data_IF_877924741879
#
_entry.id   IF_877924741879
#
_cell.length_a   1.000
_cell.length_b   1.000
_cell.length_c   1.000
_cell.angle_alpha   90.00
_cell.angle_beta   90.00
_cell.angle_gamma   90.00
#
_symmetry.space_group_name_H-M   'P 1'
#
loop_
_entity.id
_entity.type
_entity.pdbx_description
1 polymer ?
#
# COMPACT_ATOMS: atom_id res chain seq x y z
N UNK A 1 8.86 -24.20 -32.90
CA UNK A 1 8.15 -22.97 -33.09
C UNK A 1 8.28 -22.26 -31.69
N UNK A 2 8.77 -20.82 -31.75
CA UNK A 2 8.72 -19.85 -30.80
C UNK A 2 7.29 -19.63 -29.93
N UNK A 3 6.84 -20.43 -29.08
CA UNK A 3 5.19 -19.62 -29.11
C UNK A 3 5.50 -18.24 -28.24
N UNK A 4 4.64 -16.96 -29.21
CA UNK A 4 4.71 -16.17 -28.27
C UNK A 4 3.63 -15.97 -27.47
N UNK A 5 4.10 -15.64 -26.28
CA UNK A 5 2.81 -15.52 -25.34
C UNK A 5 2.75 -14.31 -24.74
N UNK A 6 1.81 -13.78 -24.73
CA UNK A 6 1.54 -11.84 -23.78
C UNK A 6 2.38 -12.11 -22.43
N UNK A 7 2.96 -10.89 -22.75
CA UNK A 7 3.38 -10.27 -21.31
C UNK A 7 2.23 -10.77 -20.11
N UNK A 8 2.79 -10.84 -19.27
CA UNK A 8 1.12 -11.33 -18.16
C UNK A 8 1.19 -9.49 -17.57
N UNK A 9 -0.02 -9.29 -17.38
CA UNK A 9 -0.80 -8.27 -16.83
C UNK A 9 0.07 -7.34 -16.44
N UNK A 10 0.67 -6.07 -15.86
CA UNK A 10 1.30 -5.68 -14.41
C UNK A 10 2.97 -5.74 -14.25
N UNK A 11 3.33 -6.72 -14.82
CA UNK A 11 4.86 -7.50 -15.18
C UNK A 11 5.37 -6.60 -16.10
N UNK A 12 6.57 -5.91 -15.74
CA UNK A 12 7.92 -4.92 -15.92
C UNK A 12 8.34 -6.00 -16.85
N UNK A 13 8.77 -5.12 -18.13
CA UNK A 13 9.30 -5.48 -19.05
C UNK A 13 10.78 -6.23 -18.78
N UNK A 14 10.89 -7.42 -19.04
CA UNK A 14 11.97 -8.22 -18.68
C UNK A 14 11.76 -9.17 -17.64
N UNK A 15 10.75 -9.05 -16.80
CA UNK A 15 10.29 -10.37 -15.62
C UNK A 15 9.46 -10.71 -16.25
N UNK A 16 8.82 -12.16 -15.66
CA UNK A 16 7.90 -12.84 -16.09
C UNK A 16 6.60 -13.04 -15.17
N UNK A 17 6.95 -12.18 -13.83
CA UNK A 17 5.89 -11.89 -12.76
C UNK A 17 6.12 -10.35 -12.35
N UNK A 18 4.54 -10.09 -11.79
CA UNK A 18 4.74 -9.06 -10.98
C UNK A 18 5.07 -9.37 -9.61
N UNK A 19 5.39 -8.26 -8.70
CA UNK A 19 5.94 -8.68 -7.36
C UNK A 19 5.76 -7.16 -6.22
N UNK A 20 5.18 -7.68 -5.21
CA UNK A 20 5.02 -7.06 -4.21
C UNK A 20 6.12 -5.85 -4.12
N UNK A 21 7.34 -5.58 -4.65
CA UNK A 21 7.73 -4.47 -4.50
C UNK A 21 7.26 -3.43 -6.15
N UNK A 22 7.18 -3.87 -6.94
CA UNK A 22 6.81 -3.27 -8.47
C UNK A 22 5.21 -2.76 -7.90
N UNK A 23 3.95 -3.57 -7.08
CA UNK A 23 3.17 -2.59 -6.83
C UNK A 23 3.07 -1.65 -5.49
N UNK A 24 4.47 -1.85 -5.36
CA UNK A 24 4.90 -0.47 -4.10
C UNK A 24 4.97 0.86 -4.63
N UNK A 25 5.95 0.40 -6.37
CA UNK A 25 6.09 1.36 -6.97
C UNK A 25 4.68 2.28 -7.35
N UNK A 26 4.04 1.75 -7.90
CA UNK A 26 2.85 1.95 -8.39
C UNK A 26 1.85 2.58 -7.63
N UNK A 27 1.85 2.40 -6.36
CA UNK A 27 1.37 2.79 -5.57
C UNK A 27 1.88 4.32 -4.89
N UNK A 28 3.39 4.53 -4.67
CA UNK A 28 3.85 5.71 -4.77
C UNK A 28 3.60 6.61 -5.74
N UNK A 29 3.53 5.89 -6.93
CA UNK A 29 3.29 6.90 -8.82
C UNK A 29 1.97 7.59 -7.97
N UNK A 30 0.74 6.70 -8.16
CA UNK A 30 -0.37 7.01 -7.80
C UNK A 30 -0.42 8.04 -6.58
N UNK A 31 0.08 7.63 -5.86
CA UNK A 31 -0.30 8.15 -4.26
C UNK A 31 0.55 10.12 -4.90
N UNK A 32 2.02 10.60 -5.33
CA UNK A 32 2.28 11.39 -6.05
C UNK A 32 1.13 12.14 -6.91
N UNK A 33 0.74 11.47 -7.72
CA UNK A 33 -0.31 12.04 -8.75
C UNK A 33 -1.58 12.66 -8.29
N UNK A 34 -1.89 12.63 -6.86
CA UNK A 34 -3.47 12.19 -5.93
C UNK A 34 -4.20 11.45 -7.02
N UNK A 35 -4.13 10.13 -7.46
CA UNK A 35 -5.02 9.67 -7.87
C UNK A 35 -5.00 8.53 -7.31
N UNK A 36 -6.66 8.62 -6.46
CA UNK A 36 -7.41 8.15 -5.74
C UNK A 36 -7.94 6.91 -6.16
N UNK A 37 -8.31 6.91 -7.19
CA UNK A 37 -8.29 5.46 -8.35
C UNK A 37 -7.46 4.81 -8.20
N UNK A 38 -6.52 5.22 -8.93
CA UNK A 38 -5.28 4.47 -8.70
C UNK A 38 -4.81 3.50 -7.78
N UNK A 39 -4.44 4.24 -6.76
CA UNK A 39 -3.97 3.73 -5.59
C UNK A 39 -4.67 2.95 -4.94
N UNK A 40 -6.20 2.97 -4.97
CA UNK A 40 -6.71 2.00 -4.03
C UNK A 40 -6.94 0.57 -5.16
N UNK A 41 -7.39 0.29 -6.56
CA UNK A 41 -6.98 -0.46 -7.26
C UNK A 41 -5.68 -0.70 -7.05
N UNK A 42 -4.47 -0.50 -6.93
CA UNK A 42 -3.10 -1.09 -6.38
C UNK A 42 -3.04 -1.63 -5.27
N UNK A 43 -3.76 -0.82 -4.33
CA UNK A 43 -4.09 -1.49 -2.91
C UNK A 43 -4.89 -2.93 -2.75
N UNK A 44 -6.26 -2.68 -3.59
CA UNK A 44 -6.62 -3.72 -3.70
C UNK A 44 -5.76 -5.13 -4.77
N UNK A 45 -5.40 -4.59 -5.38
CA UNK A 45 -4.72 -5.71 -5.95
C UNK A 45 -3.56 -6.30 -5.24
N UNK A 46 -2.60 -5.68 -3.94
CA UNK A 46 -1.94 -5.97 -3.54
C UNK A 46 -2.68 -7.51 -2.58
N UNK A 47 -3.86 -6.79 -1.99
CA UNK A 47 -4.46 -7.36 -1.26
C UNK A 47 -4.73 -8.64 -1.72
N UNK A 48 -5.30 -9.25 -2.80
CA UNK A 48 -5.63 -10.38 -3.12
C UNK A 48 -4.46 -10.96 -3.42
N UNK A 49 -2.87 -10.08 -3.73
CA UNK A 49 -1.75 -11.58 -3.61
C UNK A 49 -1.56 -12.20 -2.22
N UNK A 50 -2.01 -13.28 -2.38
CA UNK A 50 -2.03 -13.62 -0.90
C UNK A 50 -0.31 -14.36 -0.74
N UNK A 51 0.39 -14.42 -1.63
CA UNK A 51 1.66 -14.93 -1.73
C UNK A 51 2.37 -13.20 -1.79
N UNK A 52 2.23 -12.34 -1.15
CA UNK A 52 2.68 -10.66 -0.84
C UNK A 52 2.33 -10.85 0.79
N UNK A 53 2.63 -11.35 1.22
CA UNK A 53 2.41 -10.89 2.75
C UNK A 53 3.37 -9.46 3.08
N UNK A 54 2.73 -8.15 3.83
CA UNK A 54 3.90 -7.23 4.09
C UNK A 54 4.73 -6.94 4.19
N UNK A 55 5.07 -7.73 5.03
CA UNK A 55 6.12 -7.80 5.88
C UNK A 55 7.58 -8.36 4.85
N UNK A 56 7.18 -9.02 3.85
CA UNK A 56 8.29 -9.66 3.51
C UNK A 56 8.77 -8.50 1.62
N UNK A 57 7.58 -7.74 1.51
CA UNK A 57 8.18 -6.42 0.92
C UNK A 57 9.80 -6.38 0.78
N UNK A 58 10.85 -6.97 0.03
CA UNK A 58 12.38 -6.47 0.09
C UNK A 58 12.48 -4.58 -0.67
N UNK A 59 13.60 -4.51 0.35
CA UNK A 59 13.99 -3.74 0.99
C UNK A 59 14.19 -2.71 -1.01
N UNK A 60 13.89 -1.93 -1.65
CA UNK A 60 14.64 -1.67 -2.79
C UNK A 60 15.74 -1.28 -2.76
N UNK A 61 16.46 -0.41 -1.57
CA UNK A 61 17.70 0.03 -1.80
C UNK A 61 17.68 1.15 -2.62
N UNK A 62 16.58 1.99 -2.69
CA UNK A 62 16.55 2.94 -3.91
C UNK A 62 17.58 4.51 -4.00
N UNK A 63 18.02 4.91 -4.92
CA UNK A 63 19.32 5.75 -5.01
C UNK A 63 18.59 7.45 -4.62
N UNK A 64 17.41 7.30 -4.85
CA UNK A 64 17.00 8.69 -4.35
C UNK A 64 16.54 8.45 -3.21
N UNK A 65 16.59 9.40 -2.24
CA UNK A 65 16.49 9.31 -0.81
C UNK A 65 15.09 10.09 -0.36
N UNK A 66 14.21 10.76 -1.69
CA UNK A 66 13.23 11.63 -1.56
C UNK A 66 11.92 10.46 -1.11
N UNK A 67 12.24 9.57 -2.98
CA UNK A 67 11.40 8.27 -3.24
C UNK A 67 11.52 6.86 -2.06
N UNK A 68 12.56 6.54 -1.88
CA UNK A 68 13.17 5.70 -0.97
C UNK A 68 12.18 6.37 0.73
N UNK A 69 12.41 7.02 1.15
CA UNK A 69 11.72 7.58 2.06
C UNK A 69 9.94 7.19 1.95
N UNK A 70 9.26 7.99 0.97
CA UNK A 70 8.25 7.47 0.55
C UNK A 70 7.66 6.10 0.45
N UNK A 71 8.26 5.49 -0.21
CA UNK A 71 8.29 4.01 -0.37
C UNK A 71 8.42 3.66 1.18
N UNK A 72 8.94 3.67 1.96
CA UNK A 72 9.08 2.84 3.40
C UNK A 72 7.76 3.04 3.81
N UNK A 73 7.00 4.59 3.49
CA UNK A 73 5.45 4.55 4.72
C UNK A 73 5.05 3.98 3.99
N UNK A 74 4.46 3.45 2.75
CA UNK A 74 3.61 2.75 2.06
C UNK A 74 3.24 1.71 2.28
N UNK A 75 4.08 0.82 2.83
CA UNK A 75 3.98 -0.32 3.81
C UNK A 75 2.94 -0.19 4.91
N UNK A 76 3.21 0.76 5.82
CA UNK A 76 1.95 1.16 6.93
C UNK A 76 0.67 1.58 6.55
N UNK A 77 0.87 2.41 5.11
CA UNK A 77 -0.70 2.10 4.80
C UNK A 77 -1.02 1.05 4.68
N UNK A 78 -0.63 -0.06 3.78
CA UNK A 78 -1.19 -1.17 3.86
C UNK A 78 -1.21 -1.51 4.83
N UNK A 79 -0.77 -1.98 5.69
CA UNK A 79 -0.80 -2.73 7.41
C UNK A 79 -2.21 -1.58 7.57
N UNK A 80 -2.34 -0.60 7.89
CA UNK A 80 -3.59 0.37 8.38
C UNK A 80 -4.47 -0.02 7.73
N UNK A 81 -4.48 -0.28 6.08
CA UNK A 81 -5.75 -0.75 5.48
C UNK A 81 -5.89 -2.37 5.65
N UNK A 82 -5.05 -2.68 5.99
CA UNK A 82 -5.05 -4.52 5.99
C UNK A 82 -5.64 -4.78 7.33
N UNK A 83 -5.35 -4.49 8.37
CA UNK A 83 -5.57 -4.28 9.43
C UNK A 83 -6.95 -3.83 10.14
N UNK A 84 -7.55 -2.56 9.53
CA UNK A 84 -8.68 -2.24 9.55
C UNK A 84 -9.65 -3.78 9.43
N UNK A 85 -9.53 -3.84 7.61
CA UNK A 85 -10.29 -5.08 7.49
C UNK A 85 -10.38 -6.23 7.73
N UNK A 86 -9.40 -6.87 8.60
CA UNK A 86 -8.90 -7.91 9.72
C UNK A 86 -9.65 -7.72 10.70
N UNK A 87 -9.59 -6.56 11.35
CA UNK A 87 -10.44 -6.24 12.92
C UNK A 87 -11.88 -6.30 12.49
N UNK A 88 -12.62 -5.76 11.24
CA UNK A 88 -13.90 -6.20 11.18
C UNK A 88 -14.65 -7.75 10.79
N UNK A 89 -13.50 -8.60 10.20
CA UNK A 89 -13.76 -9.68 9.89
C UNK A 89 -13.22 -10.01 8.56
N UNK A 90 -13.06 -9.09 7.69
CA UNK A 90 -12.48 -9.14 6.14
C UNK A 90 -11.08 -9.81 6.20
N UNK A 91 -11.31 -11.66 6.38
CA UNK A 91 -9.46 -12.31 6.14
C UNK A 91 -9.31 -11.92 5.07
N UNK A 92 -7.64 -11.71 4.79
CA UNK A 92 -7.26 -11.75 3.55
C UNK A 92 -6.78 -12.76 2.78
N UNK A 93 -6.97 -13.91 3.83
CA UNK A 93 -6.88 -15.15 2.93
C UNK A 93 -7.85 -16.22 3.57
N UNK A 94 -9.27 -15.20 3.17
CA UNK A 94 -10.22 -16.54 2.67
C UNK A 94 -10.64 -15.90 0.80
N UNK A 95 -11.58 -16.75 0.55
CA UNK A 95 -11.84 -16.92 -0.84
C UNK A 95 -12.40 -15.48 -0.96
N UNK A 96 -13.08 -14.88 -2.15
CA UNK A 96 -13.72 -13.72 -2.42
C UNK A 96 -14.89 -13.58 -1.99
N UNK A 97 -15.54 -15.00 -2.50
CA UNK A 97 -17.50 -14.93 -2.07
C UNK A 97 -16.75 -16.10 -0.58
N UNK A 98 -17.16 -15.75 0.53
CA UNK A 98 -17.76 -16.37 1.41
C UNK A 98 -19.55 -16.22 1.40
N UNK A 99 -19.97 -17.45 2.61
CA UNK A 99 -21.20 -17.14 2.81
C UNK A 99 -21.79 -16.11 3.89
N UNK A 100 -22.51 -16.11 4.13
CA UNK A 100 -22.92 -15.18 5.32
C UNK A 100 -22.65 -15.48 7.06
N UNK A 101 -22.33 -17.25 6.96
CA UNK A 101 -22.21 -17.87 8.16
C UNK A 101 -20.77 -18.19 8.33
N UNK A 102 -19.52 -17.97 7.40
CA UNK A 102 -18.51 -17.97 6.86
C UNK A 102 -17.95 -16.52 7.55
N UNK A 103 -18.65 -15.51 6.77
CA UNK A 103 -18.45 -14.16 7.16
C UNK A 103 -18.71 -13.70 8.93
N UNK A 104 -19.72 -14.27 9.67
CA UNK A 104 -19.85 -14.04 10.58
C UNK A 104 -18.95 -15.07 11.79
N UNK A 105 -18.40 -16.21 11.23
CA UNK A 105 -17.64 -17.28 12.05
C UNK A 105 -16.11 -16.30 11.80
N UNK A 106 -15.53 -15.31 10.87
CA UNK A 106 -14.59 -14.81 10.73
C UNK A 106 -14.59 -13.36 11.51
N UNK A 107 -15.86 -13.01 11.39
CA UNK A 107 -16.07 -11.70 12.73
C UNK A 107 -15.98 -12.29 14.27
N UNK A 108 -16.43 -13.31 14.60
CA UNK A 108 -16.30 -14.08 16.16
C UNK A 108 -15.09 -14.59 16.32
N UNK A 109 -14.31 -14.29 15.42
CA UNK A 109 -12.55 -15.01 15.87
C UNK A 109 -11.90 -13.92 16.99
N UNK A 110 -10.88 -15.06 17.73
CA UNK A 110 -11.22 -14.34 18.68
C UNK A 110 -9.89 -13.54 17.86
N UNK A 111 -9.57 -11.79 18.76
CA UNK A 111 -8.99 -10.97 18.34
C UNK A 111 -7.01 -11.53 18.20
N UNK A 112 -6.68 -12.38 19.09
CA UNK A 112 -5.32 -13.10 19.15
C UNK A 112 -4.76 -14.09 18.86
N UNK A 113 -6.50 -14.47 17.51
CA UNK A 113 -6.15 -15.83 16.65
C UNK A 113 -6.18 -14.74 15.17
N UNK A 114 -6.26 -13.30 15.15
CA UNK A 114 -6.64 -12.64 14.08
C UNK A 114 -5.05 -12.74 13.35
N UNK A 115 -4.62 -12.81 11.84
CA UNK A 115 -3.93 -12.80 11.52
C UNK A 115 -2.97 -11.28 10.98
N UNK A 116 -3.02 -10.51 11.98
CA UNK A 116 -2.17 -9.09 11.28
C UNK A 116 -1.37 -9.15 10.36
N UNK A 117 -1.32 -8.17 9.20
CA UNK A 117 -0.11 -7.51 9.51
C UNK A 117 0.96 -6.96 9.92
N UNK A 118 2.46 -6.82 9.24
CA UNK A 118 3.18 -6.01 10.11
C UNK A 118 4.14 -5.32 9.28
N UNK A 119 4.74 -4.20 8.95
CA UNK A 119 5.64 -3.43 8.29
C UNK A 119 7.14 -4.57 7.75
N UNK A 120 7.89 -4.51 6.57
CA UNK A 120 9.14 -4.73 6.14
C UNK A 120 10.25 -4.26 7.56
N UNK A 121 11.34 -4.83 8.21
CA UNK A 121 11.68 -4.57 8.92
C UNK A 121 12.72 -3.79 8.46
N UNK A 122 13.24 -3.61 7.47
CA UNK A 122 13.85 -2.84 6.89
C UNK A 122 12.70 -1.27 6.52
N UNK A 123 11.70 -0.90 6.63
CA UNK A 123 11.48 0.65 7.05
C UNK A 123 11.10 1.46 8.13
N UNK A 124 11.33 0.31 9.06
CA UNK A 124 11.65 0.88 10.77
C UNK A 124 13.37 1.86 10.60
N UNK A 125 14.25 1.40 9.73
CA UNK A 125 15.54 1.81 9.59
C UNK A 125 15.39 3.19 8.76
N UNK A 126 14.73 3.91 8.09
CA UNK A 126 14.61 4.26 7.33
C UNK A 126 14.55 5.89 7.91
N UNK A 127 15.19 6.68 7.90
CA UNK A 127 15.56 8.37 8.14
C UNK A 127 14.41 9.16 7.98
N UNK A 128 14.16 9.88 8.49
CA UNK A 128 13.12 11.55 7.79
C UNK A 128 14.54 12.24 7.09
N UNK A 129 13.98 12.98 5.87
CA UNK A 129 14.03 13.28 5.11
C UNK A 129 15.03 14.73 5.52
N UNK A 130 16.02 14.90 5.03
CA UNK A 130 17.06 16.22 5.18
C UNK A 130 16.01 17.63 5.30
N UNK A 131 15.08 17.40 4.32
CA UNK A 131 14.22 18.46 3.64
C UNK A 131 12.86 18.59 3.37
N UNK A 132 12.43 19.03 3.64
CA UNK A 132 10.73 18.94 3.85
C UNK A 132 10.36 18.49 2.19
N UNK A 133 9.73 17.63 1.81
CA UNK A 133 9.21 16.89 0.49
C UNK A 133 7.25 17.24 1.07
N UNK A 134 6.67 18.29 0.07
CA UNK A 134 5.35 18.66 0.15
C UNK A 134 5.04 17.54 -1.27
N UNK A 135 4.03 16.75 -1.00
CA UNK A 135 3.08 16.74 -2.10
C UNK A 135 1.55 17.34 -2.39
N UNK A 136 1.75 17.65 -3.68
CA UNK A 136 0.49 18.45 -3.89
C UNK A 136 -0.89 17.79 -3.76
N UNK A 137 -2.12 17.77 -3.87
CA UNK A 137 -3.10 17.40 -4.07
C UNK A 137 -4.22 18.16 -5.27
N UNK A 138 -4.85 17.18 -5.65
CA UNK A 138 -5.82 17.94 -6.92
C UNK A 138 -6.90 18.41 -6.13
N UNK A 139 -7.43 19.80 -6.19
CA UNK A 139 -8.43 20.06 -5.98
C UNK A 139 -9.20 20.98 -7.14
N UNK A 140 -10.00 20.30 -7.35
CA UNK A 140 -10.61 20.59 -8.87
C UNK A 140 -9.56 20.55 -10.18
N UNK A 141 -9.82 21.84 -10.69
CA UNK A 141 -8.62 21.65 -11.83
C UNK A 141 -7.14 22.33 -11.51
N UNK A 142 -6.93 22.77 -9.68
CA UNK A 142 -5.76 23.10 -9.24
C UNK A 142 -5.01 22.22 -8.79
N UNK A 143 -3.59 22.37 -8.08
CA UNK A 143 -3.66 21.53 -7.28
C UNK A 143 -2.70 22.59 -6.54
N UNK A 144 -3.24 22.04 -4.73
CA UNK A 144 -3.10 22.56 -3.30
C UNK A 144 -2.02 21.99 -2.85
N UNK A 145 -1.41 22.70 -1.56
CA UNK A 145 -0.41 21.66 -0.41
C UNK A 145 -1.86 21.33 0.48
N UNK A 146 -0.79 20.51 1.28
CA UNK A 146 -1.92 19.92 2.26
C UNK A 146 -1.97 20.38 3.40
N UNK A 147 -3.00 21.19 4.35
CA UNK A 147 -2.89 21.86 5.66
C UNK A 147 -2.58 20.65 6.23
N UNK A 148 -1.92 21.49 7.24
CA UNK A 148 -1.53 20.56 8.88
C UNK A 148 -2.14 19.72 9.55
N UNK A 149 -3.39 19.57 9.29
CA UNK A 149 -4.79 19.14 9.84
C UNK A 149 -5.01 18.02 8.70
N UNK A 150 -4.48 17.62 7.35
CA UNK A 150 -4.64 17.04 6.61
C UNK A 150 -3.70 16.18 6.24
N UNK A 151 -2.88 15.73 7.18
CA UNK A 151 -1.46 15.44 6.90
C UNK A 151 -1.34 13.99 7.41
N UNK A 152 -1.47 13.22 6.92
CA UNK A 152 -0.95 11.18 7.23
C UNK A 152 0.33 11.45 8.25
N UNK A 153 -0.24 10.72 9.54
CA UNK A 153 1.04 11.23 10.33
C UNK A 153 1.83 9.89 10.22
N UNK A 154 2.05 8.76 9.17
CA UNK A 154 3.11 8.38 8.94
C UNK A 154 3.89 8.87 8.23
N UNK A 155 3.81 9.72 6.61
CA UNK A 155 4.36 10.17 6.35
C UNK A 155 5.19 11.79 6.64
N UNK A 156 4.31 12.52 7.61
CA UNK A 156 4.90 13.47 8.34
C UNK A 156 6.15 13.13 9.54
N UNK A 157 6.26 12.05 9.93
CA UNK A 157 7.45 11.20 10.47
C UNK A 157 8.72 11.27 9.69
N UNK A 158 8.10 10.96 8.78
CA UNK A 158 9.26 10.72 7.23
C UNK A 158 9.63 12.41 6.71
N UNK A 159 8.78 13.24 7.15
CA UNK A 159 9.38 14.29 6.73
C UNK A 159 8.88 14.77 5.08
N UNK A 160 7.76 13.83 4.90
CA UNK A 160 6.55 14.21 4.07
C UNK A 160 5.13 14.47 4.55
N UNK A 161 5.24 15.86 3.71
CA UNK A 161 3.69 16.52 4.09
C UNK A 161 2.78 15.59 2.56
N UNK A 162 2.29 14.46 3.14
CA UNK A 162 1.21 13.48 1.78
C UNK A 162 -0.28 13.69 3.13
N UNK A 163 -1.23 14.65 2.14
CA UNK A 163 -2.95 14.44 2.73
C UNK A 163 -2.93 12.88 3.02
N UNK A 164 -4.02 12.92 4.12
CA UNK A 164 -4.45 11.35 4.37
C UNK A 164 -4.79 10.62 3.40
N UNK A 165 -4.36 10.04 2.80
CA UNK A 165 -4.70 9.19 1.45
C UNK A 165 -6.16 8.01 2.12
N UNK A 166 -6.97 8.21 0.78
CA UNK A 166 -7.93 7.06 1.59
C UNK A 166 -7.83 5.98 1.35
N UNK A 167 -7.40 5.31 2.21
CA UNK A 167 -6.92 3.60 2.07
C UNK A 167 -8.05 2.81 2.87
N UNK A 168 -9.55 3.52 3.53
CA UNK A 168 -9.76 2.67 4.34
C UNK A 168 -11.00 2.27 2.80
N UNK A 169 -11.51 0.94 2.99
CA UNK A 169 -12.70 0.48 1.97
C UNK A 169 -13.67 0.21 2.90
N UNK A 170 -14.84 1.72 3.16
CA UNK A 170 -15.84 1.12 3.75
C UNK A 170 -16.79 2.38 3.10
#
# INVERSE_FOLDING_TARGET
MAQIRARPPRAIKGTERDTALHCLYRIYEHLVLDDTIGYRNEIEYFWHHRGWPVADIPDPKDSDPARYAFLSGIPQLLVRAFNNNIGIGLARYTPAIISPEEAEALQKTPEHLKNYETVPAWTLRVKPLSKVLSIPMMYGPDLQLPLDTELDLTFRKLNIRLGVPHVSFT
#
